data_IF_412846909220
#
_entry.id   IF_412846909220
#
_cell.length_a   1.000
_cell.length_b   1.000
_cell.length_c   1.000
_cell.angle_alpha   90.00
_cell.angle_beta   90.00
_cell.angle_gamma   90.00
#
_symmetry.space_group_name_H-M   'P 1'
#
loop_
_entity.id
_entity.type
_entity.pdbx_description
1 polymer ?
#
# COMPACT_ATOMS: atom_id res chain seq x y z
N UNK A 1 -16.69 20.31 -32.13
CA UNK A 1 -15.68 21.27 -31.15
C UNK A 1 -16.39 21.56 -29.75
N UNK A 2 -16.10 21.21 -28.82
CA UNK A 2 -16.36 21.76 -27.27
C UNK A 2 -15.60 21.70 -26.32
N UNK A 3 -14.95 22.76 -26.13
CA UNK A 3 -13.70 22.87 -25.11
C UNK A 3 -14.37 23.03 -23.38
N UNK A 4 -13.98 21.83 -22.82
CA UNK A 4 -14.23 21.48 -21.61
C UNK A 4 -14.03 22.48 -20.53
N UNK A 5 -14.59 23.16 -19.60
CA UNK A 5 -13.40 24.24 -18.93
C UNK A 5 -13.07 23.42 -18.13
N UNK A 6 -11.14 24.20 -17.78
CA UNK A 6 -10.80 24.03 -16.45
C UNK A 6 -11.19 25.06 -15.35
N UNK A 7 -11.50 24.67 -13.89
CA UNK A 7 -11.46 25.80 -13.20
C UNK A 7 -10.34 25.90 -11.94
N UNK A 8 -10.07 26.57 -12.27
CA UNK A 8 -9.25 27.13 -11.00
C UNK A 8 -9.54 27.46 -9.79
N UNK A 9 -9.57 27.17 -8.35
CA UNK A 9 -10.12 27.80 -7.49
C UNK A 9 -8.96 28.54 -6.85
N UNK A 10 -9.14 29.86 -7.13
CA UNK A 10 -8.11 30.91 -6.28
C UNK A 10 -8.51 30.67 -4.76
N UNK A 11 -7.51 31.02 -3.30
CA UNK A 11 -7.80 30.95 -2.35
C UNK A 11 -7.23 32.41 -2.10
N UNK A 12 -7.92 33.15 -1.17
CA UNK A 12 -7.93 34.31 -0.48
C UNK A 12 -6.52 33.97 1.07
N UNK A 13 -6.15 34.94 1.44
CA UNK A 13 -5.26 35.18 2.32
C UNK A 13 -5.94 36.33 3.14
N UNK A 14 -6.40 35.66 4.16
CA UNK A 14 -6.48 36.86 5.04
C UNK A 14 -5.03 36.80 6.99
N UNK A 15 -4.43 37.76 6.56
CA UNK A 15 -3.79 37.54 7.83
C UNK A 15 -4.06 38.39 9.28
N UNK A 16 -3.59 37.58 10.10
CA UNK A 16 -3.66 37.74 11.78
C UNK A 16 -2.85 37.42 12.24
N UNK A 17 -2.08 38.51 13.06
CA UNK A 17 -0.61 38.45 13.63
C UNK A 17 -1.17 38.37 15.00
N UNK A 18 0.43 38.08 16.11
CA UNK A 18 0.72 38.34 17.47
C UNK A 18 0.42 37.91 18.54
N UNK A 19 0.85 37.65 19.64
CA UNK A 19 0.79 37.51 20.60
C UNK A 19 1.52 35.90 21.52
N UNK A 20 2.86 36.20 21.93
CA UNK A 20 3.82 36.02 22.79
C UNK A 20 3.48 35.23 24.23
N UNK A 21 3.52 34.75 24.83
CA UNK A 21 4.99 34.29 25.91
C UNK A 21 5.19 33.05 26.51
N UNK A 22 6.17 32.17 26.51
CA UNK A 22 6.93 31.22 27.24
C UNK A 22 6.68 31.17 28.63
N UNK A 23 7.15 30.12 29.91
CA UNK A 23 7.72 29.86 30.88
C UNK A 23 6.66 29.37 32.08
N UNK A 24 6.98 28.43 32.96
CA UNK A 24 8.01 27.25 32.86
C UNK A 24 6.91 26.27 33.64
N UNK A 25 7.48 24.93 33.41
CA UNK A 25 6.93 23.59 34.30
C UNK A 25 7.54 23.70 36.22
N UNK A 26 6.80 22.90 36.88
CA UNK A 26 8.01 21.80 37.91
C UNK A 26 7.20 20.56 37.80
N UNK A 27 8.07 19.62 37.94
CA UNK A 27 8.44 18.35 38.53
C UNK A 27 8.54 18.36 40.11
N UNK A 28 7.59 17.32 40.98
CA UNK A 28 8.65 16.37 41.24
C UNK A 28 7.89 14.54 41.73
N UNK A 29 8.69 13.45 41.84
CA UNK A 29 9.97 13.30 42.13
C UNK A 29 9.70 11.07 41.82
N UNK A 30 10.89 11.18 42.03
CA UNK A 30 10.90 9.33 42.34
C UNK A 30 10.72 8.78 43.54
N UNK A 31 10.67 7.32 43.86
CA UNK A 31 10.90 6.65 44.71
C UNK A 31 11.54 5.67 44.41
N UNK A 32 12.40 5.57 45.71
CA UNK A 32 13.42 4.43 45.66
C UNK A 32 13.60 2.92 45.75
N UNK A 33 14.03 2.19 45.18
CA UNK A 33 13.83 0.49 45.80
C UNK A 33 14.71 0.30 46.99
N UNK A 34 14.41 -0.91 47.77
CA UNK A 34 15.45 -1.67 47.92
C UNK A 34 15.21 -2.88 48.04
N UNK A 35 16.38 -4.10 47.57
CA UNK A 35 16.70 -5.06 47.65
C UNK A 35 16.22 -6.47 48.41
N UNK A 36 16.48 -7.61 48.25
CA UNK A 36 16.73 -8.81 48.08
C UNK A 36 15.85 -9.64 48.87
N UNK A 37 15.13 -10.99 48.73
CA UNK A 37 15.65 -12.38 49.13
C UNK A 37 14.75 -13.36 49.08
N UNK A 38 15.53 -14.43 48.37
CA UNK A 38 15.09 -15.76 48.57
C UNK A 38 14.14 -16.58 49.09
N UNK A 39 13.68 -17.57 47.70
CA UNK A 39 13.16 -18.96 48.00
C UNK A 39 13.02 -19.69 46.94
N UNK A 40 13.32 -20.71 46.71
CA UNK A 40 12.92 -21.93 45.67
C UNK A 40 12.71 -23.27 46.69
N UNK A 41 12.32 -24.20 46.26
CA UNK A 41 11.69 -24.80 45.03
C UNK A 41 10.64 -25.37 45.30
N UNK A 42 9.40 -25.54 44.83
CA UNK A 42 8.88 -27.22 44.55
C UNK A 42 8.50 -27.50 42.94
N UNK A 43 8.95 -29.11 42.62
CA UNK A 43 8.51 -29.74 41.57
C UNK A 43 7.55 -29.71 40.36
N UNK A 44 7.48 -30.25 39.20
CA UNK A 44 7.09 -30.95 38.61
C UNK A 44 7.74 -31.20 37.12
N UNK A 45 7.78 -32.58 36.82
CA UNK A 45 9.10 -33.39 35.18
C UNK A 45 8.31 -32.82 34.55
N UNK A 46 9.17 -32.27 33.35
CA UNK A 46 8.74 -31.76 31.98
C UNK A 46 8.93 -33.28 31.23
N UNK A 47 7.65 -33.19 30.92
CA UNK A 47 7.70 -33.94 29.80
C UNK A 47 8.15 -33.41 28.51
N UNK A 48 9.13 -33.91 28.03
CA UNK A 48 9.25 -33.00 26.44
C UNK A 48 8.14 -34.21 25.61
N UNK A 49 7.00 -33.25 24.94
CA UNK A 49 6.06 -33.44 23.53
C UNK A 49 6.83 -32.33 22.78
N UNK A 50 8.04 -32.95 21.69
CA UNK A 50 8.25 -32.66 20.53
C UNK A 50 7.12 -32.19 19.71
N UNK A 51 6.50 -31.32 19.51
CA UNK A 51 5.26 -30.80 19.50
C UNK A 51 5.61 -30.18 17.99
N UNK A 52 6.33 -30.66 17.00
CA UNK A 52 6.81 -30.15 15.69
C UNK A 52 5.78 -29.30 15.32
N UNK A 53 6.44 -27.89 15.16
CA UNK A 53 6.07 -26.81 14.26
C UNK A 53 5.05 -27.05 13.22
N UNK A 54 3.87 -27.09 12.87
CA UNK A 54 3.08 -27.29 11.75
C UNK A 54 3.27 -25.95 11.00
N UNK A 55 4.44 -26.34 9.60
CA UNK A 55 4.50 -24.55 9.02
C UNK A 55 2.65 -24.48 8.31
N UNK A 56 3.04 -23.36 8.70
CA UNK A 56 1.29 -22.88 8.05
C UNK A 56 1.57 -22.66 6.88
N UNK A 57 2.95 -23.09 6.08
CA UNK A 57 2.96 -23.13 4.85
C UNK A 57 1.78 -23.76 3.88
N UNK A 58 1.18 -24.70 4.49
CA UNK A 58 0.37 -25.90 3.84
C UNK A 58 -0.63 -25.25 3.24
N UNK A 59 -1.05 -24.29 3.22
CA UNK A 59 -2.52 -23.75 2.54
C UNK A 59 -2.49 -22.79 1.26
N UNK A 60 -1.12 -23.10 0.63
CA UNK A 60 -1.01 -22.18 -0.28
C UNK A 60 -1.33 -23.38 -1.54
N UNK A 61 -2.01 -23.18 -2.81
CA UNK A 61 -1.76 -24.16 -3.11
C UNK A 61 -0.44 -23.75 -4.24
N UNK A 62 0.02 -24.48 -5.00
CA UNK A 62 0.92 -24.55 -5.92
C UNK A 62 1.15 -22.58 -6.84
N UNK A 63 2.41 -22.37 -6.72
CA UNK A 63 3.25 -21.27 -7.47
C UNK A 63 2.47 -20.93 -8.73
N UNK A 64 1.90 -19.83 -9.13
CA UNK A 64 1.62 -19.60 -10.81
C UNK A 64 2.72 -19.57 -11.73
N UNK A 65 3.16 -19.86 -13.24
CA UNK A 65 4.16 -19.48 -14.33
C UNK A 65 3.83 -18.27 -13.89
N UNK A 66 4.88 -17.45 -15.07
CA UNK A 66 5.19 -16.28 -15.48
C UNK A 66 3.96 -16.13 -16.54
N UNK A 67 3.87 -16.94 -17.49
CA UNK A 67 2.69 -17.10 -18.84
C UNK A 67 1.35 -17.01 -18.00
N UNK A 68 1.09 -17.91 -17.14
CA UNK A 68 -0.02 -17.85 -16.41
C UNK A 68 -0.46 -16.52 -15.62
N UNK A 69 0.55 -16.01 -15.21
CA UNK A 69 0.40 -14.42 -14.60
C UNK A 69 0.19 -13.59 -15.69
N UNK A 70 0.82 -13.24 -16.86
CA UNK A 70 0.76 -12.66 -17.83
C UNK A 70 -0.49 -13.09 -18.41
N UNK A 71 -1.07 -13.99 -18.75
CA UNK A 71 -2.05 -14.26 -19.45
C UNK A 71 -3.56 -14.04 -18.23
N UNK A 72 -3.17 -14.00 -17.00
CA UNK A 72 -4.73 -13.69 -16.35
C UNK A 72 -4.41 -12.05 -15.98
N UNK A 73 -3.18 -11.35 -16.14
CA UNK A 73 -3.00 -9.56 -16.32
C UNK A 73 -4.06 -9.39 -16.99
N UNK A 74 -3.75 -9.82 -18.85
CA UNK A 74 -4.55 -9.50 -19.86
C UNK A 74 -6.18 -10.27 -19.56
N UNK A 75 -6.78 -10.98 -19.57
CA UNK A 75 -7.93 -11.32 -18.97
C UNK A 75 -8.86 -10.68 -18.07
N UNK A 76 -8.32 -9.92 -17.21
CA UNK A 76 -8.29 -9.22 -16.10
C UNK A 76 -8.85 -7.69 -16.96
N UNK A 77 -7.83 -7.42 -17.27
CA UNK A 77 -7.57 -5.80 -17.09
C UNK A 77 -8.91 -5.58 -18.51
N UNK A 78 -8.95 -4.51 -18.38
CA UNK A 78 -9.91 -3.71 -19.08
C UNK A 78 -9.51 -2.18 -19.51
N UNK A 79 -9.93 -1.32 -20.21
CA UNK A 79 -9.07 -0.49 -21.24
C UNK A 79 -8.97 1.12 -20.10
N UNK A 80 -7.76 1.51 -20.01
CA UNK A 80 -7.17 2.45 -19.53
C UNK A 80 -8.06 3.33 -19.29
N UNK A 81 -8.05 4.13 -18.51
CA UNK A 81 -8.75 5.79 -18.45
C UNK A 81 -7.90 6.55 -18.27
N UNK A 82 -8.11 7.98 -17.94
CA UNK A 82 -7.49 9.50 -17.93
C UNK A 82 -6.90 9.51 -16.19
N UNK A 83 -5.91 9.89 -16.15
CA UNK A 83 -5.60 10.38 -14.72
C UNK A 83 -4.73 11.39 -15.14
N UNK A 84 -4.90 13.01 -14.31
CA UNK A 84 -4.58 13.91 -14.54
C UNK A 84 -2.85 14.30 -13.63
N UNK A 85 -2.18 13.00 -13.70
CA UNK A 85 -1.07 13.07 -13.00
C UNK A 85 0.06 11.81 -12.58
N UNK A 86 1.63 11.76 -13.11
CA UNK A 86 2.32 10.83 -13.29
C UNK A 86 2.70 10.60 -11.47
N UNK A 87 2.12 10.19 -10.51
CA UNK A 87 2.42 10.03 -9.38
C UNK A 87 2.63 7.82 -9.20
N UNK A 88 3.86 8.16 -8.31
CA UNK A 88 4.51 6.43 -8.40
C UNK A 88 4.12 6.42 -6.62
N UNK A 89 3.77 6.99 -5.75
CA UNK A 89 3.89 7.21 -4.42
C UNK A 89 2.84 7.62 -3.98
N UNK A 90 2.35 6.98 -2.92
CA UNK A 90 1.68 7.63 -1.71
C UNK A 90 1.61 8.64 -1.49
N UNK A 91 0.45 9.47 -0.77
CA UNK A 91 0.69 10.88 -0.10
C UNK A 91 0.05 10.35 1.17
N UNK A 92 -0.95 9.21 1.42
CA UNK A 92 -0.98 8.63 2.84
C UNK A 92 -0.77 8.83 3.99
N UNK A 93 -0.24 9.73 5.01
CA UNK A 93 0.05 9.59 6.10
C UNK A 93 -0.61 9.06 7.23
N UNK A 94 -1.83 8.74 7.29
CA UNK A 94 -2.23 7.75 8.11
C UNK A 94 -2.38 6.12 7.72
N UNK A 95 -1.95 5.72 7.03
CA UNK A 95 -1.87 4.20 6.40
C UNK A 95 -1.66 3.62 7.29
N UNK A 96 -0.73 3.60 8.00
CA UNK A 96 -0.38 2.60 9.07
C UNK A 96 -1.42 2.41 10.32
N UNK A 97 -2.78 3.32 10.47
CA UNK A 97 -3.48 3.49 11.23
C UNK A 97 -4.96 2.23 11.12
N UNK A 98 -4.83 1.20 10.24
CA UNK A 98 -5.41 0.21 10.07
C UNK A 98 -4.38 -0.61 10.25
N UNK A 99 -3.36 -0.47 10.60
CA UNK A 99 -2.50 -2.19 10.65
C UNK A 99 -2.81 -2.93 11.83
N UNK A 100 -3.63 -2.73 12.86
CA UNK A 100 -4.15 -3.76 13.91
C UNK A 100 -5.18 -4.32 13.07
N UNK A 101 -6.11 -3.84 12.40
CA UNK A 101 -7.70 -4.35 11.62
C UNK A 101 -6.87 -5.13 10.61
N UNK A 102 -5.72 -4.89 9.73
CA UNK A 102 -5.48 -5.85 8.61
C UNK A 102 -4.50 -6.93 9.10
N UNK A 103 -4.35 -6.71 10.52
CA UNK A 103 -3.32 -8.37 11.27
C UNK A 103 -4.47 -9.28 12.01
N UNK A 104 -5.66 -9.16 11.89
CA UNK A 104 -6.32 -9.95 12.57
C UNK A 104 -6.91 -11.46 11.73
N UNK A 105 -6.40 -12.47 12.64
CA UNK A 105 -6.67 -14.04 12.26
C UNK A 105 -7.74 -14.28 11.21
N UNK A 106 -9.15 -13.20 11.24
CA UNK A 106 -10.23 -13.29 10.16
C UNK A 106 -9.40 -13.02 9.05
N UNK A 107 -8.52 -12.42 8.98
CA UNK A 107 -7.76 -11.73 7.27
C UNK A 107 -7.11 -13.33 6.81
N UNK A 108 -6.73 -13.86 7.93
CA UNK A 108 -5.65 -15.15 6.86
C UNK A 108 -6.70 -15.95 5.65
N UNK A 109 -5.49 -16.16 4.96
CA UNK A 109 -6.15 -17.26 3.98
C UNK A 109 -7.33 -16.45 3.07
N UNK A 110 -7.56 -14.84 3.03
CA UNK A 110 -8.55 -14.20 2.32
C UNK A 110 -7.77 -13.53 1.09
N UNK A 111 -8.14 -13.13 -0.01
CA UNK A 111 -7.50 -12.36 -0.90
C UNK A 111 -7.67 -11.11 -0.92
N UNK A 112 -7.03 -10.52 -1.56
CA UNK A 112 -6.58 -8.92 -1.44
C UNK A 112 -6.79 -8.16 -2.82
N UNK A 113 -7.50 -6.92 -2.72
CA UNK A 113 -7.81 -6.10 -3.62
C UNK A 113 -7.74 -4.83 -2.98
N UNK A 114 -6.91 -4.00 -3.98
CA UNK A 114 -6.18 -2.92 -3.94
C UNK A 114 -6.17 -1.70 -5.00
N UNK A 115 -6.39 -0.86 -4.96
CA UNK A 115 -5.96 0.52 -5.83
C UNK A 115 -4.36 1.02 -5.42
N UNK A 116 -3.62 1.21 -6.62
CA UNK A 116 -2.14 1.76 -6.37
C UNK A 116 -1.89 2.95 -5.33
N UNK A 117 -0.63 3.31 -5.48
CA UNK A 117 0.62 2.53 -5.92
C UNK A 117 0.69 1.53 -4.84
N UNK A 118 2.10 1.72 -4.19
CA UNK A 118 2.96 0.58 -3.57
C UNK A 118 2.67 0.84 -2.02
N UNK A 119 1.89 1.42 -1.61
CA UNK A 119 1.29 0.96 0.02
C UNK A 119 0.53 0.01 0.05
N UNK A 120 0.27 -0.64 -0.81
CA UNK A 120 -0.75 -2.29 -1.54
C UNK A 120 0.84 -3.43 -0.53
N UNK A 121 1.92 -2.84 -1.41
CA UNK A 121 3.25 -3.52 -0.37
C UNK A 121 2.99 -3.71 1.22
N UNK A 122 2.57 -2.65 1.89
CA UNK A 122 2.37 -2.75 2.95
C UNK A 122 1.90 -3.29 3.72
N UNK A 123 0.64 -3.28 2.78
CA UNK A 123 -1.19 -4.44 3.60
C UNK A 123 -0.56 -5.50 3.26
N UNK A 124 0.02 -5.84 2.04
CA UNK A 124 0.14 -7.39 1.59
C UNK A 124 0.99 -8.01 2.67
N UNK A 125 1.95 -7.03 3.22
CA UNK A 125 2.93 -7.76 4.62
C UNK A 125 2.72 -8.04 5.53
N UNK A 126 1.01 -7.58 5.96
CA UNK A 126 0.61 -7.53 7.31
C UNK A 126 -0.78 -8.72 7.04
N UNK A 127 -1.28 -8.61 5.89
CA UNK A 127 -2.23 -9.41 5.26
C UNK A 127 -1.92 -11.17 5.15
N UNK A 128 -0.89 -11.02 4.45
CA UNK A 128 -0.19 -12.24 3.78
C UNK A 128 -1.26 -13.69 2.75
N UNK A 129 -1.78 -12.72 1.63
CA UNK A 129 -2.80 -13.19 1.43
C UNK A 129 -2.20 -14.35 0.51
N UNK A 130 -3.28 -15.60 -0.48
CA UNK A 130 -2.94 -16.48 -0.89
C UNK A 130 -3.04 -15.30 -2.63
N UNK A 131 -3.61 -14.67 -2.69
CA UNK A 131 -3.61 -13.69 -4.04
C UNK A 131 -3.78 -12.30 -3.80
N UNK A 132 -3.78 -11.28 -4.21
CA UNK A 132 -3.60 -10.01 -4.34
C UNK A 132 -3.67 -9.55 -5.84
N UNK A 133 -5.14 -8.88 -5.69
CA UNK A 133 -5.21 -7.83 -7.12
C UNK A 133 -4.93 -6.59 -6.85
N UNK A 134 -4.39 -5.86 -7.78
CA UNK A 134 -3.62 -4.40 -7.71
C UNK A 134 -4.61 -3.70 -8.85
N UNK A 135 -5.75 -2.65 -8.36
CA UNK A 135 -6.49 -2.44 -9.79
C UNK A 135 -6.11 -0.92 -9.87
N UNK A 136 -5.87 -0.47 -10.69
CA UNK A 136 -5.90 1.16 -11.38
C UNK A 136 -6.13 1.27 -12.90
N UNK A 137 -6.60 2.86 -12.84
CA UNK A 137 -7.35 2.85 -13.74
C UNK A 137 -6.29 3.26 -15.36
N UNK A 138 -5.09 3.58 -14.74
CA UNK A 138 -3.71 4.02 -15.22
C UNK A 138 -2.81 2.88 -15.94
N UNK A 139 -2.64 2.17 -16.93
CA UNK A 139 -2.14 1.44 -17.67
C UNK A 139 -0.38 1.81 -16.94
N UNK A 140 -0.14 2.69 -16.72
CA UNK A 140 1.23 3.42 -15.62
C UNK A 140 1.67 2.56 -14.76
N UNK A 141 0.22 2.63 -13.78
CA UNK A 141 0.29 1.67 -12.36
C UNK A 141 1.11 0.40 -12.62
N UNK A 142 0.29 -0.47 -13.43
CA UNK A 142 0.58 -1.88 -13.91
C UNK A 142 2.17 -1.79 -14.20
N UNK A 143 2.48 -1.33 -15.15
CA UNK A 143 4.04 -0.80 -15.21
C UNK A 143 4.73 -0.85 -14.16
N UNK A 144 4.42 0.25 -13.08
CA UNK A 144 4.71 0.21 -11.98
C UNK A 144 5.26 -0.84 -10.79
N UNK A 145 3.60 -1.37 -10.84
CA UNK A 145 3.88 -2.53 -9.82
C UNK A 145 5.14 -3.60 -10.60
N UNK A 146 4.76 -3.90 -11.75
CA UNK A 146 5.86 -4.94 -12.51
C UNK A 146 7.12 -4.66 -12.51
N UNK A 147 7.77 -3.13 -12.43
CA UNK A 147 9.29 -2.43 -12.03
C UNK A 147 9.23 -2.91 -10.61
N UNK A 148 8.21 -2.56 -9.75
CA UNK A 148 8.59 -3.03 -8.44
C UNK A 148 8.95 -4.35 -7.95
N UNK A 149 8.36 -5.11 -8.77
CA UNK A 149 8.63 -6.76 -8.87
C UNK A 149 9.90 -7.09 -9.54
N UNK A 150 10.49 -6.24 -10.70
CA UNK A 150 11.81 -6.75 -11.40
C UNK A 150 13.06 -6.02 -10.11
N UNK A 151 12.71 -5.11 -9.46
CA UNK A 151 13.51 -4.98 -8.00
C UNK A 151 13.60 -5.71 -7.31
N UNK A 152 12.15 -6.64 -7.02
CA UNK A 152 12.05 -7.44 -5.64
C UNK A 152 13.03 -9.01 -6.10
N UNK A 153 12.69 -8.91 -7.30
CA UNK A 153 13.47 -10.54 -8.07
C UNK A 153 14.98 -10.35 -8.15
N UNK A 154 15.58 -9.10 -7.69
CA UNK A 154 16.80 -8.69 -8.36
C UNK A 154 17.49 -8.95 -7.01
N UNK A 155 17.07 -8.04 -5.89
CA UNK A 155 17.55 -7.82 -4.46
C UNK A 155 17.23 -9.12 -3.92
N UNK A 156 18.07 -9.82 -2.94
CA UNK A 156 17.71 -10.95 -2.35
C UNK A 156 17.38 -10.33 -0.57
N UNK A 157 17.63 -8.79 -0.24
CA UNK A 157 17.36 -7.93 1.23
C UNK A 157 16.74 -7.03 0.63
N UNK A 158 16.47 -5.96 1.63
CA UNK A 158 15.69 -4.97 1.62
C UNK A 158 16.55 -3.67 0.94
N UNK A 159 17.80 -3.56 1.16
CA UNK A 159 18.84 -3.12 0.99
C UNK A 159 19.28 -3.28 -0.54
N UNK A 160 19.59 -4.16 -1.15
CA UNK A 160 19.45 -4.65 -2.85
C UNK A 160 17.96 -4.54 -3.59
N UNK A 161 17.16 -4.33 -2.64
CA UNK A 161 15.30 -3.81 -3.20
C UNK A 161 15.43 -2.15 -3.28
N UNK A 162 16.40 -1.61 -2.60
CA UNK A 162 16.14 -0.21 -2.27
C UNK A 162 16.90 0.31 -3.49
N UNK A 163 18.43 -0.15 -3.70
CA UNK A 163 19.80 -0.28 -4.36
C UNK A 163 18.83 -0.53 -6.21
N UNK A 164 18.07 -1.41 -6.07
CA UNK A 164 17.53 -1.82 -7.43
C UNK A 164 16.40 -0.92 -8.01
N UNK A 165 15.63 -0.53 -7.13
CA UNK A 165 14.95 0.72 -6.96
C UNK A 165 15.00 2.04 -7.76
N UNK A 166 16.06 2.49 -6.88
CA UNK A 166 16.54 3.87 -6.74
C UNK A 166 18.54 4.04 -7.40
N UNK A 167 18.28 2.53 -8.60
CA UNK A 167 19.57 2.87 -9.46
C UNK A 167 20.65 3.55 -8.33
N UNK A 168 20.92 3.34 -7.27
CA UNK A 168 22.54 3.56 -6.24
C UNK A 168 22.59 2.57 -5.50
N UNK A 169 24.33 2.41 -5.52
CA UNK A 169 24.91 1.07 -4.67
C UNK A 169 24.94 0.82 -3.64
N UNK A 170 24.26 -0.19 -3.03
CA UNK A 170 24.36 -0.14 -1.83
C UNK A 170 25.20 0.27 -0.35
N UNK A 171 25.03 1.31 -0.06
CA UNK A 171 25.86 1.80 1.24
C UNK A 171 26.34 1.13 1.81
N UNK A 172 27.84 1.50 1.37
CA UNK A 172 28.84 0.80 2.88
C UNK A 172 28.28 0.89 4.17
N UNK A 173 27.62 1.47 5.20
CA UNK A 173 27.61 1.54 6.32
C UNK A 173 25.95 0.69 6.48
N UNK A 174 25.85 0.53 5.54
CA UNK A 174 24.06 -0.92 5.98
C UNK A 174 24.60 -2.23 5.65
N UNK A 175 26.35 -2.27 5.15
CA UNK A 175 26.69 -3.81 4.96
C UNK A 175 26.77 -4.62 6.36
N UNK A 176 26.71 -5.87 6.03
CA UNK A 176 26.28 -6.58 6.93
C UNK A 176 25.25 -6.05 8.21
N UNK A 177 24.62 -5.16 8.08
CA UNK A 177 23.37 -4.21 8.86
C UNK A 177 22.04 -4.81 8.08
N UNK A 178 22.26 -4.79 7.00
CA UNK A 178 21.05 -4.97 5.92
C UNK A 178 19.42 -5.40 6.69
N UNK A 179 19.60 -6.95 7.43
CA UNK A 179 18.68 -7.00 7.69
C UNK A 179 18.38 -6.28 9.47
N UNK A 180 19.10 -5.83 10.09
CA UNK A 180 18.78 -4.87 11.36
C UNK A 180 18.47 -3.70 11.17
N UNK A 181 18.27 -3.04 9.93
CA UNK A 181 17.94 -1.42 9.99
C UNK A 181 16.89 -1.04 10.12
N UNK A 182 16.80 -0.60 10.30
CA UNK A 182 15.48 0.31 10.17
C UNK A 182 15.19 1.06 8.91
N UNK A 183 14.19 1.28 8.48
CA UNK A 183 13.42 1.85 6.98
C UNK A 183 14.03 3.15 7.18
N UNK A 184 13.67 3.45 8.27
CA UNK A 184 14.65 5.17 8.64
C UNK A 184 16.44 4.96 8.40
N UNK A 185 16.95 4.48 8.90
CA UNK A 185 18.16 3.97 8.23
C UNK A 185 18.72 4.13 7.36
N UNK A 186 17.93 2.84 6.51
CA UNK A 186 17.99 2.73 4.58
C UNK A 186 17.83 4.10 4.35
N UNK A 187 16.60 4.95 4.74
CA UNK A 187 16.24 6.18 3.18
C UNK A 187 17.73 7.07 3.54
N UNK A 188 17.80 7.49 5.29
CA UNK A 188 19.14 8.18 5.25
C UNK A 188 20.29 7.82 4.81
N UNK A 189 20.78 6.43 4.63
CA UNK A 189 21.89 5.48 3.96
C UNK A 189 22.01 5.92 2.52
N UNK A 190 20.69 5.81 1.86
CA UNK A 190 20.90 5.65 0.18
C UNK A 190 20.82 7.54 -0.05
N UNK A 191 20.05 8.53 0.43
CA UNK A 191 20.11 9.51 0.30
C UNK A 191 21.67 10.16 0.28
N UNK A 192 22.56 9.32 1.10
CA UNK A 192 24.10 10.24 0.81
C UNK A 192 24.85 9.38 -0.10
N UNK A 193 24.25 8.56 -1.10
CA UNK A 193 24.78 7.51 -2.31
C UNK A 193 23.87 8.47 -3.54
N UNK A 194 25.29 8.75 -4.39
CA UNK A 194 24.46 9.09 -5.82
C UNK A 194 23.97 7.93 -6.35
N UNK A 195 23.10 8.51 -7.21
CA UNK A 195 22.64 6.78 -8.29
C UNK A 195 23.51 7.03 -9.64
N UNK A 196 23.40 5.76 -10.08
CA UNK A 196 24.52 5.07 -10.81
C UNK A 196 23.32 5.06 -12.34
N UNK A 197 23.91 5.77 -13.44
CA UNK A 197 23.26 5.29 -14.44
C UNK A 197 23.63 4.27 -14.89
N UNK A 198 24.35 2.97 -14.95
CA UNK A 198 24.51 1.79 -15.57
C UNK A 198 23.63 1.27 -14.48
N UNK A 199 23.73 0.83 -13.52
CA UNK A 199 22.26 0.58 -12.49
C UNK A 199 20.95 0.74 -13.18
N UNK A 200 20.80 1.82 -13.47
CA UNK A 200 19.11 2.33 -13.62
C UNK A 200 18.85 2.03 -14.93
N UNK A 201 20.16 1.94 -16.02
CA UNK A 201 19.81 1.10 -17.45
C UNK A 201 19.94 -0.28 -17.11
N UNK A 202 20.86 -1.03 -16.10
CA UNK A 202 20.40 -2.34 -16.36
C UNK A 202 18.35 -2.67 -15.68
N UNK A 203 18.33 -2.02 -14.54
CA UNK A 203 16.95 -1.78 -13.93
C UNK A 203 16.04 -1.38 -14.97
N UNK A 204 16.04 -0.95 -16.31
CA UNK A 204 15.05 -0.83 -17.09
C UNK A 204 14.96 -2.04 -18.07
N UNK A 205 16.08 -2.60 -18.11
CA UNK A 205 16.39 -3.72 -19.12
C UNK A 205 15.73 -5.62 -18.29
N UNK A 206 16.24 -5.26 -16.87
CA UNK A 206 15.30 -6.47 -16.23
C UNK A 206 14.35 -5.88 -16.00
N UNK A 207 13.06 -5.03 -16.17
CA UNK A 207 11.90 -4.75 -15.77
C UNK A 207 11.40 -5.08 -17.16
N UNK A 208 11.75 -4.75 -18.81
CA UNK A 208 11.51 -5.10 -19.64
C UNK A 208 11.50 -7.05 -20.58
N UNK A 209 12.65 -7.13 -19.90
CA UNK A 209 12.56 -8.80 -19.63
C UNK A 209 11.76 -9.35 -18.87
N UNK A 210 11.54 -9.05 -17.39
CA UNK A 210 10.11 -9.55 -16.76
C UNK A 210 9.25 -9.32 -17.83
N UNK A 211 9.08 -8.58 -17.91
CA UNK A 211 7.40 -7.92 -18.80
C UNK A 211 7.27 -8.84 -20.25
N UNK A 212 8.55 -9.78 -21.12
CA UNK A 212 8.70 -10.28 -21.90
C UNK A 212 8.77 -11.95 -21.42
N UNK A 213 8.87 -12.08 -20.52
CA UNK A 213 8.53 -13.59 -20.06
C UNK A 213 7.43 -13.72 -19.43
N UNK A 214 6.60 -12.70 -18.94
CA UNK A 214 5.36 -12.73 -18.69
C UNK A 214 4.60 -12.99 -19.68
N UNK A 215 5.07 -12.41 -21.31
CA UNK A 215 4.29 -12.60 -22.78
C UNK A 215 3.77 -11.13 -22.64
N UNK A 216 3.43 -10.57 -21.55
CA UNK A 216 2.70 -8.51 -22.46
C UNK A 216 3.30 -8.32 -23.72
N UNK A 217 2.61 -7.57 -23.89
CA UNK A 217 2.58 -6.92 -25.46
C UNK A 217 2.74 -5.44 -25.11
N UNK A 218 4.59 -5.29 -25.06
CA UNK A 218 4.38 -4.13 -24.36
C UNK A 218 4.26 -2.62 -25.39
N UNK A 219 3.46 -1.73 -25.91
CA UNK A 219 3.79 -0.44 -26.52
C UNK A 219 4.82 0.06 -26.15
N UNK A 220 5.20 0.95 -27.41
CA UNK A 220 5.83 2.30 -27.12
C UNK A 220 5.88 3.13 -26.17
N UNK A 221 4.95 2.85 -25.25
CA UNK A 221 4.74 4.23 -24.53
C UNK A 221 4.67 2.86 -23.14
N UNK A 222 4.34 1.87 -23.12
CA UNK A 222 5.23 1.49 -21.75
C UNK A 222 6.23 1.10 -21.54
N UNK A 223 7.05 1.35 -22.88
CA UNK A 223 8.56 1.25 -22.87
C UNK A 223 9.13 2.55 -22.21
N UNK A 224 8.69 3.81 -22.51
CA UNK A 224 8.26 5.04 -21.91
C UNK A 224 8.21 4.80 -20.25
N UNK A 225 7.19 4.40 -20.29
CA UNK A 225 6.77 4.17 -18.87
C UNK A 225 7.41 3.80 -17.73
N UNK A 226 8.42 2.69 -18.39
CA UNK A 226 9.16 1.70 -17.34
C UNK A 226 10.47 2.40 -17.51
N UNK A 227 10.98 3.21 -18.46
CA UNK A 227 11.90 4.22 -18.71
C UNK A 227 11.87 5.49 -17.66
N UNK A 228 10.89 6.00 -17.50
CA UNK A 228 10.19 7.37 -16.23
C UNK A 228 10.25 6.83 -15.13
N UNK A 229 9.47 5.26 -15.04
CA UNK A 229 9.85 4.91 -13.18
C UNK A 229 10.89 5.10 -12.63
N UNK A 230 12.13 4.32 -13.94
CA UNK A 230 13.43 4.30 -13.22
C UNK A 230 13.97 5.39 -13.11
N UNK A 231 13.62 6.52 -14.09
CA UNK A 231 14.48 8.01 -13.99
C UNK A 231 13.90 8.53 -13.19
N UNK A 232 12.45 8.33 -12.43
CA UNK A 232 12.28 9.48 -11.28
C UNK A 232 12.31 9.01 -9.72
N UNK A 233 12.73 7.54 -9.83
CA UNK A 233 13.57 6.76 -8.75
C UNK A 233 15.40 7.25 -8.66
N UNK A 234 15.85 7.26 -10.09
CA UNK A 234 17.62 7.24 -10.00
C UNK A 234 17.26 9.06 -9.66
N UNK A 235 16.68 10.49 -10.27
CA UNK A 235 16.85 11.02 -9.43
C UNK A 235 16.22 11.50 -8.38
N UNK A 236 15.14 10.88 -7.59
CA UNK A 236 14.68 11.20 -6.67
C UNK A 236 15.28 9.80 -5.21
N UNK A 237 15.49 8.93 -5.87
CA UNK A 237 15.74 8.27 -4.65
C UNK A 237 14.65 7.48 -3.62
N UNK A 238 14.13 7.49 -2.69
CA UNK A 238 13.28 7.76 -1.53
C UNK A 238 12.68 9.31 -0.98
N UNK A 239 13.55 10.03 -2.11
CA UNK A 239 12.70 11.32 -1.68
C UNK A 239 11.71 11.63 -2.74
N UNK A 240 11.30 11.03 -3.32
CA UNK A 240 10.30 10.91 -4.29
C UNK A 240 9.34 11.30 -3.84
N UNK A 241 8.48 11.99 -3.78
CA UNK A 241 7.11 12.67 -3.18
C UNK A 241 5.63 12.80 -4.02
N UNK A 242 4.87 12.72 -3.66
CA UNK A 242 3.49 12.85 -4.89
C UNK A 242 3.57 13.81 -4.81
N UNK A 243 2.87 14.99 -6.07
CA UNK A 243 2.75 16.01 -6.47
C UNK A 243 1.81 16.30 -7.24
N UNK A 244 0.77 17.47 -7.44
CA UNK A 244 -0.01 17.93 -7.88
C UNK A 244 0.26 18.99 -8.71
N UNK A 245 0.28 19.07 -10.01
CA UNK A 245 0.24 20.23 -10.61
C UNK A 245 -0.52 21.48 -10.11
N UNK A 246 0.20 22.28 -10.06
CA UNK A 246 -0.58 23.69 -9.90
C UNK A 246 -0.75 23.63 -8.68
N UNK A 247 0.09 22.84 -7.40
CA UNK A 247 -0.39 23.17 -5.80
C UNK A 247 1.13 23.31 -5.20
N UNK A 248 1.50 24.49 -4.83
CA UNK A 248 2.67 24.44 -4.09
C UNK A 248 2.92 23.44 -2.81
N UNK A 249 1.41 22.84 -2.53
CA UNK A 249 1.53 21.57 -0.98
C UNK A 249 2.42 20.79 -1.40
N UNK A 250 3.46 20.39 0.09
CA UNK A 250 4.16 19.20 0.08
C UNK A 250 3.61 18.13 0.66
N UNK A 251 4.26 16.84 0.31
CA UNK A 251 3.65 15.62 0.21
C UNK A 251 4.72 15.13 1.09
N UNK A 252 4.73 14.04 1.89
CA UNK A 252 6.10 13.18 2.54
C UNK A 252 6.63 12.50 1.35
N UNK A 253 8.14 12.27 1.54
CA UNK A 253 8.40 11.41 0.51
C UNK A 253 8.45 10.07 0.74
N UNK A 254 8.48 9.11 -0.18
CA UNK A 254 8.29 7.78 0.01
C UNK A 254 9.09 6.89 0.94
N UNK A 255 10.82 7.27 1.15
CA UNK A 255 11.17 6.84 1.91
C UNK A 255 10.56 7.70 3.91
N UNK A 256 9.87 8.64 3.98
CA UNK A 256 9.68 9.23 4.91
C UNK A 256 7.70 7.97 5.19
N UNK A 257 7.21 7.84 4.29
CA UNK A 257 6.01 7.03 4.77
C UNK A 257 6.40 5.77 5.16
N UNK A 258 7.48 5.30 4.56
CA UNK A 258 8.08 4.18 4.76
C UNK A 258 9.03 3.49 6.20
N UNK A 259 9.46 4.73 6.73
CA UNK A 259 10.16 5.28 7.83
C UNK A 259 9.08 4.83 8.80
N UNK A 260 7.32 5.81 8.66
CA UNK A 260 6.34 5.96 9.60
C UNK A 260 6.01 4.34 11.18
N UNK A 261 5.84 4.62 11.80
CA UNK A 261 5.73 3.24 12.86
C UNK A 261 4.17 3.46 12.94
N UNK A 262 3.45 2.19 13.72
CA UNK A 262 2.07 2.13 14.19
C UNK A 262 1.94 3.14 15.28
N UNK A 263 0.97 3.16 15.96
CA UNK A 263 1.09 3.65 17.57
C UNK A 263 1.38 3.24 18.60
N UNK A 264 1.77 2.00 18.35
CA UNK A 264 2.45 0.88 19.27
C UNK A 264 3.90 1.20 19.13
N UNK A 265 4.61 2.28 18.02
CA UNK A 265 6.08 1.92 17.76
C UNK A 265 6.24 0.94 16.62
N UNK A 266 5.40 0.17 16.00
CA UNK A 266 5.53 -0.78 15.11
C UNK A 266 6.09 -0.63 13.86
N UNK A 267 7.16 -0.68 13.42
CA UNK A 267 7.76 -0.63 11.79
C UNK A 267 6.98 -1.47 10.66
N UNK A 268 5.72 -1.40 10.85
CA UNK A 268 4.67 -2.22 9.81
C UNK A 268 4.76 -2.27 8.12
N UNK A 269 5.89 -1.28 7.65
CA UNK A 269 5.54 -1.05 6.51
C UNK A 269 6.16 -2.32 5.54
N UNK A 270 6.21 -2.36 4.71
CA UNK A 270 7.05 -3.45 3.86
C UNK A 270 8.05 -3.60 3.79
N UNK A 271 8.80 -2.25 4.11
CA UNK A 271 10.47 -2.30 4.11
C UNK A 271 10.99 -2.11 5.92
N UNK A 272 10.02 -2.11 6.47
CA UNK A 272 9.88 -1.92 8.25
C UNK A 272 10.60 -2.81 8.98
N UNK A 273 11.01 -4.20 8.28
CA UNK A 273 11.40 -4.96 8.57
C UNK A 273 12.21 -6.25 7.41
N UNK A 274 13.04 -6.87 7.68
CA UNK A 274 13.56 -7.69 6.64
C UNK A 274 12.36 -9.00 6.39
N UNK A 275 11.73 -9.56 7.97
CA UNK A 275 10.54 -10.39 7.86
C UNK A 275 9.22 -9.58 6.86
N UNK A 276 8.75 -8.45 6.91
CA UNK A 276 8.28 -7.64 6.23
C UNK A 276 8.41 -7.70 4.48
N UNK A 277 9.59 -7.73 4.41
CA UNK A 277 9.86 -7.33 2.64
C UNK A 277 9.83 -8.60 2.24
N UNK A 278 10.70 -9.70 2.98
CA UNK A 278 10.59 -11.35 2.81
C UNK A 278 9.22 -11.95 1.77
N UNK A 279 7.86 -11.70 3.30
CA UNK A 279 6.86 -12.22 2.63
C UNK A 279 6.48 -11.73 1.38
N UNK A 280 6.62 -10.01 1.17
CA UNK A 280 6.26 -9.43 -0.03
C UNK A 280 6.88 -9.80 -0.98
N UNK A 281 7.98 -9.85 -1.43
CA UNK A 281 8.56 -10.45 -2.04
C UNK A 281 8.58 -12.25 -2.56
N UNK A 282 7.98 -13.02 -1.68
CA UNK A 282 7.52 -14.31 -1.71
C UNK A 282 6.57 -14.02 -2.68
N UNK A 283 5.06 -13.22 -2.15
CA UNK A 283 4.20 -12.99 -2.43
C UNK A 283 4.40 -12.60 -4.34
N UNK A 284 5.11 -12.07 -4.84
CA UNK A 284 5.57 -11.53 -6.60
C UNK A 284 6.12 -12.38 -7.12
N UNK A 285 7.09 -13.26 -6.25
CA UNK A 285 8.07 -13.74 -7.06
C UNK A 285 7.40 -15.64 -7.13
N UNK A 286 6.32 -15.63 -6.37
CA UNK A 286 5.26 -17.00 -6.64
C UNK A 286 4.20 -16.42 -7.37
N UNK A 287 3.86 -14.78 -8.12
CA UNK A 287 3.08 -14.85 -8.98
C UNK A 287 2.10 -14.57 -8.53
N UNK A 288 1.52 -14.12 -7.36
CA UNK A 288 0.67 -13.97 -6.79
C UNK A 288 0.08 -12.49 -6.26
N UNK A 289 0.12 -11.87 -7.36
CA UNK A 289 0.89 -10.35 -6.80
C UNK A 289 -0.07 -9.77 -8.84
N UNK A 290 -1.26 -9.30 -8.63
CA UNK A 290 -1.98 -9.33 -10.34
C UNK A 290 -2.24 -8.18 -10.38
N UNK A 291 -1.43 -6.94 -11.16
CA UNK A 291 -1.65 -5.80 -11.48
C UNK A 291 -2.71 -5.72 -12.51
N UNK A 292 -3.60 -5.05 -12.28
CA UNK A 292 -4.66 -5.27 -13.55
C UNK A 292 -5.49 -3.96 -14.05
N UNK A 293 -5.39 -3.52 -14.99
CA UNK A 293 -6.05 -2.27 -15.38
C UNK A 293 -7.68 -2.50 -15.44
N UNK A 294 -8.39 -1.34 -14.20
CA UNK A 294 -9.74 -1.18 -13.78
C UNK A 294 -10.35 -0.41 -12.98
N UNK A 295 -11.03 0.43 -14.40
CA UNK A 295 -11.98 1.33 -13.30
C UNK A 295 -12.73 0.81 -11.91
N UNK A 296 -13.05 1.55 -11.27
CA UNK A 296 -14.17 0.80 -10.23
C UNK A 296 -15.70 1.08 -10.43
N UNK A 297 -15.83 2.11 -11.52
CA UNK A 297 -16.90 1.90 -12.44
C UNK A 297 -17.25 1.34 -13.81
N UNK A 298 -15.84 0.35 -13.93
CA UNK A 298 -16.05 -0.35 -15.15
C UNK A 298 -16.56 -1.56 -15.17
N UNK A 299 -16.89 -2.01 -16.05
CA UNK A 299 -17.64 -3.34 -16.31
C UNK A 299 -17.32 -4.64 -15.89
N UNK A 300 -16.16 -4.83 -16.32
CA UNK A 300 -14.90 -5.80 -16.15
C UNK A 300 -14.02 -6.23 -15.62
N UNK A 301 -13.38 -5.12 -14.70
CA UNK A 301 -12.29 -5.38 -13.96
C UNK A 301 -12.71 -5.95 -12.74
N UNK A 302 -13.28 -5.41 -11.81
CA UNK A 302 -13.86 -6.23 -10.41
C UNK A 302 -14.70 -6.92 -10.77
N UNK A 303 -15.45 -6.66 -11.54
CA UNK A 303 -16.87 -8.30 -12.00
C UNK A 303 -15.40 -9.49 -12.47
N UNK A 304 -14.90 -9.29 -13.04
CA UNK A 304 -13.44 -10.11 -13.91
C UNK A 304 -12.84 -10.84 -12.33
N UNK A 305 -12.26 -10.43 -11.62
CA UNK A 305 -11.62 -10.46 -10.78
C UNK A 305 -12.65 -11.16 -9.32
N UNK A 306 -13.77 -11.02 -9.04
CA UNK A 306 -14.97 -11.38 -8.31
C UNK A 306 -15.10 -13.13 -8.99
N UNK A 307 -15.11 -13.47 -10.26
CA UNK A 307 -15.53 -14.41 -10.98
C UNK A 307 -13.60 -15.21 -10.58
N UNK A 308 -12.86 -14.84 -10.87
CA UNK A 308 -11.54 -15.49 -11.01
C UNK A 308 -11.51 -15.99 -9.24
N UNK A 309 -11.60 -14.79 -8.41
CA UNK A 309 -11.60 -15.35 -6.87
C UNK A 309 -12.89 -16.75 -6.54
N UNK A 310 -14.10 -16.74 -7.27
CA UNK A 310 -14.56 -17.70 -6.94
C UNK A 310 -14.03 -19.05 -7.37
N UNK A 311 -13.91 -18.88 -8.79
CA UNK A 311 -12.86 -20.13 -9.75
C UNK A 311 -11.75 -20.68 -8.99
N UNK A 312 -11.21 -20.06 -7.98
CA UNK A 312 -10.42 -20.25 -7.34
C UNK A 312 -10.57 -20.63 -5.42
N UNK A 313 -12.16 -20.48 -5.59
CA UNK A 313 -12.32 -20.67 -3.64
C UNK A 313 -12.32 -19.72 -2.55
N UNK A 314 -11.62 -18.38 -3.06
CA UNK A 314 -11.05 -17.44 -2.54
C UNK A 314 -12.44 -16.38 -1.86
N UNK A 315 -12.54 -15.86 -1.04
CA UNK A 315 -13.07 -14.65 -0.49
C UNK A 315 -12.34 -13.68 -0.51
N UNK A 316 -12.49 -12.40 -0.54
CA UNK A 316 -12.51 -11.54 -0.44
C UNK A 316 -11.94 -10.91 1.56
N UNK A 317 -10.96 -10.76 1.29
CA UNK A 317 -10.19 -10.05 2.91
C UNK A 317 -10.29 -8.60 3.17
N UNK A 318 -9.90 -7.92 2.24
CA UNK A 318 -9.49 -6.88 2.04
C UNK A 318 -9.54 -5.86 0.71
N UNK A 319 -10.60 -4.94 0.68
CA UNK A 319 -10.88 -4.08 -0.62
C UNK A 319 -10.19 -2.81 0.05
N UNK A 320 -9.23 -2.35 -0.71
CA UNK A 320 -8.35 -0.90 -0.08
C UNK A 320 -8.54 -0.04 -1.39
N UNK A 321 -9.69 0.92 -1.45
CA UNK A 321 -10.27 1.64 -2.22
C UNK A 321 -9.56 3.10 -2.08
N UNK A 322 -8.48 3.60 -1.20
CA UNK A 322 -8.07 5.07 -1.17
C UNK A 322 -8.99 6.13 -1.03
N UNK A 323 -8.98 7.26 -1.52
CA UNK A 323 -10.08 8.20 -1.83
C UNK A 323 -10.64 8.07 -3.36
N UNK A 324 -10.73 6.90 -3.71
CA UNK A 324 -11.46 6.86 -5.37
C UNK A 324 -12.91 6.93 -4.87
N UNK A 325 -13.45 6.99 -4.33
CA UNK A 325 -15.06 6.50 -3.86
C UNK A 325 -15.26 8.37 -4.14
N UNK A 326 -14.01 9.20 -3.53
CA UNK A 326 -14.64 10.82 -3.25
C UNK A 326 -14.95 11.40 -5.07
N UNK A 327 -13.99 10.58 -5.56
CA UNK A 327 -14.48 11.00 -7.09
C UNK A 327 -15.83 10.68 -7.96
N UNK A 328 -15.87 9.07 -7.33
CA UNK A 328 -16.92 8.02 -7.79
C UNK A 328 -18.50 9.12 -7.69
N UNK A 329 -18.47 9.73 -6.48
CA UNK A 329 -19.53 10.54 -5.91
C UNK A 329 -19.70 11.67 -6.89
N UNK A 330 -18.76 12.62 -7.37
CA UNK A 330 -18.63 13.65 -8.15
C UNK A 330 -19.38 13.25 -9.68
N UNK A 331 -18.66 12.00 -9.85
CA UNK A 331 -19.54 11.26 -11.68
C UNK A 331 -21.11 11.34 -11.20
N UNK A 332 -21.37 11.10 -10.02
CA UNK A 332 -22.99 10.79 -10.14
C UNK A 332 -23.17 9.52 -9.92
N UNK A 333 -21.92 8.54 -9.81
CA UNK A 333 -22.01 6.74 -10.47
C UNK A 333 -21.79 6.05 -9.33
N UNK A 334 -21.67 6.64 -8.15
CA UNK A 334 -21.63 5.64 -6.73
C UNK A 334 -22.15 4.55 -6.73
N UNK A 335 -23.90 3.84 -7.49
CA UNK A 335 -24.40 3.07 -7.45
C UNK A 335 -23.97 1.74 -8.00
N UNK A 336 -23.13 2.62 -9.09
CA UNK A 336 -22.16 1.28 -10.27
C UNK A 336 -21.05 1.14 -9.36
N UNK A 337 -20.05 1.35 -8.51
CA UNK A 337 -19.36 1.05 -7.62
C UNK A 337 -20.31 -0.16 -6.60
N UNK A 338 -21.29 -0.09 -6.23
CA UNK A 338 -21.60 -0.38 -4.90
C UNK A 338 -21.80 -1.81 -5.74
N UNK A 339 -22.61 -2.12 -7.34
CA UNK A 339 -22.86 -3.30 -7.42
C UNK A 339 -21.13 -3.65 -8.23
N UNK A 340 -20.06 -3.32 -8.08
CA UNK A 340 -19.09 -3.98 -8.69
C UNK A 340 -18.79 -4.39 -7.59
N UNK A 341 -19.04 -3.59 -6.04
CA UNK A 341 -18.15 -4.63 -4.81
C UNK A 341 -19.20 -6.01 -4.64
N UNK A 342 -20.22 -5.53 -4.64
CA UNK A 342 -21.40 -6.74 -4.66
C UNK A 342 -20.92 -7.83 -5.24
N UNK A 343 -20.28 -7.84 -6.53
CA UNK A 343 -20.05 -9.00 -7.61
C UNK A 343 -18.17 -9.44 -6.59
N UNK A 344 -17.74 -9.08 -5.97
CA UNK A 344 -16.94 -9.34 -5.03
C UNK A 344 -17.71 -10.98 -4.15
N UNK A 345 -16.63 -11.67 -4.07
CA UNK A 345 -17.07 -12.91 -3.03
C UNK A 345 -16.93 -12.08 -1.36
N UNK A 346 -17.74 -11.57 -1.12
CA UNK A 346 -17.33 -11.16 0.68
C UNK A 346 -18.40 -11.96 1.34
N UNK A 347 -17.60 -11.86 2.83
CA UNK A 347 -18.31 -12.83 4.13
C UNK A 347 -18.00 -12.09 5.41
N UNK A 348 -18.85 -12.19 6.53
CA UNK A 348 -18.53 -10.88 7.47
C UNK A 348 -17.44 -10.82 8.43
N UNK A 349 -16.34 -11.34 7.62
CA UNK A 349 -14.73 -10.82 7.92
C UNK A 349 -14.02 -9.79 6.83
N UNK A 350 -14.97 -9.76 5.67
CA UNK A 350 -14.58 -8.81 4.17
C UNK A 350 -14.43 -7.54 5.22
N UNK A 351 -13.57 -6.50 4.86
CA UNK A 351 -13.70 -5.38 4.74
C UNK A 351 -13.18 -4.29 3.81
N UNK A 352 -13.83 -3.36 3.80
CA UNK A 352 -13.34 -2.15 2.97
C UNK A 352 -12.21 -0.97 3.40
N UNK A 353 -10.87 -1.19 2.71
CA UNK A 353 -10.06 -0.18 3.52
C UNK A 353 -10.13 1.65 2.82
N UNK A 354 -10.79 3.15 3.23
CA UNK A 354 -10.50 3.74 2.26
C UNK A 354 -9.61 5.01 3.50
N UNK A 355 -9.68 6.17 2.57
CA UNK A 355 -8.66 7.19 2.75
C UNK A 355 -9.51 8.44 2.80
N UNK A 356 -9.83 9.30 4.01
CA UNK A 356 -10.46 10.77 4.11
C UNK A 356 -9.52 11.71 3.82
N UNK A 357 -9.02 12.40 3.19
CA UNK A 357 -8.52 13.31 2.66
C UNK A 357 -9.14 15.10 3.49
N UNK A 358 -8.50 15.39 4.21
CA UNK A 358 -8.82 17.00 4.54
C UNK A 358 -8.30 18.17 3.35
N UNK A 359 -9.57 17.99 2.77
CA UNK A 359 -9.86 18.92 1.70
C UNK A 359 -10.25 20.61 2.50
N UNK A 360 -10.13 20.79 3.73
CA UNK A 360 -10.88 21.94 4.48
C UNK A 360 -12.24 21.62 5.54
N UNK A 361 -11.90 20.29 5.34
CA UNK A 361 -13.06 19.39 6.53
C UNK A 361 -12.20 18.82 6.93
N UNK A 362 -11.56 18.20 8.32
CA UNK A 362 -11.24 17.48 8.95
C UNK A 362 -11.93 16.56 9.49
N UNK A 363 -11.75 15.55 9.55
CA UNK A 363 -12.59 13.89 9.80
C UNK A 363 -12.55 14.12 11.44
N UNK A 364 -13.90 13.60 11.85
CA UNK A 364 -13.84 13.70 13.50
C UNK A 364 -12.74 12.61 14.15
N UNK A 365 -11.99 11.02 13.38
CA UNK A 365 -11.06 10.70 13.66
C UNK A 365 -9.85 10.97 13.57
N UNK A 366 -9.53 12.43 12.94
CA UNK A 366 -8.57 12.46 12.29
C UNK A 366 -7.24 13.07 13.19
N UNK A 367 -5.91 11.99 13.42
CA UNK A 367 -5.51 12.69 14.24
C UNK A 367 -4.82 13.75 14.04
N UNK A 368 -3.75 14.23 15.23
CA UNK A 368 -3.09 15.67 14.75
C UNK A 368 -1.97 14.97 14.04
N UNK A 369 -1.22 15.89 13.15
CA UNK A 369 -0.15 15.96 12.18
C UNK A 369 -0.61 15.08 11.09
N UNK A 370 -1.73 14.29 11.01
CA UNK A 370 -2.34 13.84 10.08
C UNK A 370 -2.84 15.05 9.09
N UNK A 371 -3.09 14.20 7.45
CA UNK A 371 -4.12 15.39 6.78
C UNK A 371 -5.04 14.30 6.16
N UNK A 372 -4.99 13.17 6.71
CA UNK A 372 -5.97 11.60 5.68
C UNK A 372 -5.89 10.84 7.12
N UNK A 373 -7.35 10.47 6.95
CA UNK A 373 -7.77 9.28 7.78
C UNK A 373 -8.21 8.29 7.32
N UNK A 374 -7.51 7.44 7.35
CA UNK A 374 -7.67 5.83 6.94
C UNK A 374 -8.20 5.24 7.74
N UNK A 375 -9.69 4.70 7.17
CA UNK A 375 -10.99 4.17 7.93
C UNK A 375 -11.09 2.78 7.16
N UNK A 376 -11.97 1.75 8.19
CA UNK A 376 -12.18 -0.01 8.06
C UNK A 376 -13.88 0.30 7.91
N UNK A 377 -14.16 -0.37 7.38
CA UNK A 377 -15.73 -0.66 7.15
C UNK A 377 -15.84 -2.07 6.80
N UNK A 378 -16.92 -2.37 7.48
CA UNK A 378 -17.19 -4.10 7.19
C UNK A 378 -17.84 -4.11 5.21
N UNK A 379 -17.45 -4.66 4.76
CA UNK A 379 -17.74 -5.17 3.55
C UNK A 379 -19.23 -5.53 3.36
N UNK A 380 -20.03 -6.03 4.38
CA UNK A 380 -20.96 -6.94 4.17
C UNK A 380 -22.27 -5.54 4.51
N UNK A 381 -21.50 -4.72 6.10
CA UNK A 381 -22.72 -3.81 6.29
C UNK A 381 -22.07 -2.68 5.23
N UNK A 382 -21.28 -2.52 4.44
CA UNK A 382 -21.17 -1.31 3.52
C UNK A 382 -22.24 -1.88 2.40
N UNK A 383 -22.46 -2.98 2.21
CA UNK A 383 -23.30 -3.45 0.82
C UNK A 383 -25.44 -3.34 1.88
N UNK A 384 -24.87 -3.60 2.67
CA UNK A 384 -26.43 -3.94 3.16
C UNK A 384 -26.99 -2.16 3.88
N UNK A 385 -25.70 -1.42 4.18
CA UNK A 385 -26.56 0.18 4.25
C UNK A 385 -26.63 0.75 3.35
N UNK A 386 -25.91 -0.07 1.88
CA UNK A 386 -26.02 0.93 0.48
C UNK A 386 -27.64 0.16 0.15
N UNK A 387 -28.07 -1.21 0.58
CA UNK A 387 -29.50 -1.32 -0.09
C UNK A 387 -30.59 -0.19 0.50
N UNK A 388 -30.79 -0.58 2.55
CA UNK A 388 -31.50 -0.15 2.97
C UNK A 388 -31.76 1.68 2.92
N UNK A 389 -30.49 2.46 2.50
CA UNK A 389 -30.33 3.74 2.10
C UNK A 389 -29.08 3.99 0.91
N UNK A 390 -29.18 4.35 -0.06
CA UNK A 390 -28.03 4.85 -0.93
C UNK A 390 -27.12 6.12 -0.02
N UNK A 391 -25.88 5.91 -0.04
CA UNK A 391 -24.85 6.90 0.25
C UNK A 391 -25.62 8.30 -0.56
N UNK A 392 -25.20 9.65 0.10
CA UNK A 392 -25.45 10.74 -0.54
C UNK A 392 -24.17 11.75 -0.49
N UNK A 393 -22.91 11.22 0.43
CA UNK A 393 -22.00 11.92 -0.17
C UNK A 393 -20.42 10.75 0.70
N UNK A 394 -19.30 10.68 0.25
CA UNK A 394 -17.84 10.28 0.14
C UNK A 394 -18.08 10.48 1.69
N UNK A 395 -18.51 11.50 2.60
CA UNK A 395 -18.49 12.45 3.68
C UNK A 395 -18.95 11.15 4.62
N UNK A 396 -20.40 11.17 4.26
CA UNK A 396 -21.75 9.83 4.65
C UNK A 396 -21.01 8.63 4.63
N UNK A 397 -20.47 8.20 3.86
CA UNK A 397 -19.56 6.59 4.19
C UNK A 397 -18.42 6.73 4.94
N UNK A 398 -17.26 7.97 4.99
CA UNK A 398 -16.62 7.96 6.06
C UNK A 398 -16.84 7.78 7.30
N UNK A 399 -17.62 8.74 8.05
CA UNK A 399 -18.22 8.85 9.12
C UNK A 399 -19.44 8.00 9.57
N UNK A 400 -19.75 7.40 8.47
CA UNK A 400 -20.98 6.45 9.04
C UNK A 400 -20.19 5.23 10.11
N UNK A 401 -20.67 5.35 11.56
CA UNK A 401 -19.73 4.46 12.27
C UNK A 401 -20.91 2.85 12.40
N UNK A 402 -21.18 2.81 11.28
CA UNK A 402 -22.50 1.38 10.99
C UNK A 402 -23.37 1.68 11.98
N UNK A 403 -24.44 1.90 12.28
CA UNK A 403 -25.89 1.50 12.72
C UNK A 403 -26.66 0.58 12.46
#
# INVERSE_FOLDING_TARGET
>A
MRRSLLLAAMLLVTSCRDGSRETPAPQPGAPNTPDAAAAAPSGSAARASDAGSQDSGSARGAAMSDAELGALIERLSERPGDFPSDNFVSNETSYLDVASELKKETLRGKAYVGVGPEQNLTYLAMIDPPMAYIVDIRRGNIIEHLVLRACMESGSNRAEFVSALTARPVPASLVGREASASAKELAEAFSKVAGDASLRDKGVERSLALMARLGLKLTSEDRKSVAKIHQEFFKKGLELAYTMEGSARRYPSVGSLLAQTTQDGEAASFLGTEQAWQRVRALMVANRVVPVVGDFLGEKALVSIGKDMRERGLTLGVFYTSNVEQYLFQDGKYGRFVSNVRALPVDPASVLVRVWFDQGRKHPRQREGHRTTSLVMSAQGFLDRAERKPWRSYWEVTTDQGG
#
